data_IF_319908412349
#
_entry.id   IF_319908412349
#
_cell.length_a   1.000
_cell.length_b   1.000
_cell.length_c   1.000
_cell.angle_alpha   90.00
_cell.angle_beta   90.00
_cell.angle_gamma   90.00
#
_symmetry.space_group_name_H-M   'P 1'
#
loop_
_entity.id
_entity.type
_entity.pdbx_description
1 polymer ?
#
# COMPACT_ATOMS: atom_id res chain seq x y z
N UNK A 1 -55.09 -1.38 24.73
CA UNK A 1 -54.62 -1.92 23.78
C UNK A 1 -53.63 -1.57 23.48
N UNK A 2 -52.31 -2.08 23.90
CA UNK A 2 -50.94 -1.75 23.91
C UNK A 2 -50.76 -2.24 21.92
N UNK A 3 -50.11 -1.58 21.25
CA UNK A 3 -49.86 -1.67 19.98
C UNK A 3 -48.29 -2.47 19.61
N UNK A 4 -48.11 -3.32 19.64
CA UNK A 4 -46.77 -4.36 19.36
C UNK A 4 -45.53 -3.51 19.31
N UNK A 5 -44.42 -3.61 20.00
CA UNK A 5 -43.12 -2.98 19.39
C UNK A 5 -42.84 -4.07 18.80
N UNK A 6 -42.49 -3.88 16.93
CA UNK A 6 -42.13 -4.49 16.06
C UNK A 6 -40.53 -4.45 15.94
N UNK A 7 -40.13 -5.05 16.79
CA UNK A 7 -38.30 -4.74 16.51
C UNK A 7 -37.39 -5.64 15.07
N UNK A 8 -37.62 -4.65 14.34
CA UNK A 8 -36.99 -4.75 13.32
C UNK A 8 -35.54 -5.19 13.38
N UNK A 9 -34.75 -6.45 13.23
CA UNK A 9 -33.57 -6.76 12.75
C UNK A 9 -32.53 -5.61 12.09
N UNK A 10 -32.10 -5.00 12.02
CA UNK A 10 -31.20 -3.86 11.23
C UNK A 10 -30.13 -4.47 10.80
N UNK A 11 -29.78 -5.49 10.02
CA UNK A 11 -28.59 -6.13 8.93
C UNK A 11 -27.45 -5.21 8.99
N UNK A 12 -27.08 -6.14 10.37
CA UNK A 12 -25.25 -5.87 10.47
C UNK A 12 -24.67 -6.18 9.47
N UNK A 13 -24.52 -5.53 8.48
CA UNK A 13 -23.25 -5.21 7.14
C UNK A 13 -21.62 -5.33 8.16
N UNK A 14 -20.98 -6.50 8.06
CA UNK A 14 -19.63 -6.57 8.47
C UNK A 14 -18.63 -5.19 8.11
N UNK A 15 -18.38 -3.92 8.50
CA UNK A 15 -17.55 -2.86 8.16
C UNK A 15 -16.16 -3.37 8.11
N UNK A 16 -15.62 -3.42 6.25
CA UNK A 16 -14.24 -3.00 6.07
C UNK A 16 -13.41 -4.69 6.50
N UNK A 17 -12.48 -5.17 5.65
CA UNK A 17 -11.73 -6.50 5.71
C UNK A 17 -10.12 -6.15 7.15
N UNK A 18 -11.02 -5.66 8.20
CA UNK A 18 -9.90 -5.94 9.18
C UNK A 18 -9.16 -7.19 8.91
N UNK A 19 -7.89 -7.01 8.05
CA UNK A 19 -7.02 -8.29 8.51
C UNK A 19 -6.06 -8.45 9.69
N UNK A 20 -6.65 -8.87 11.06
CA UNK A 20 -5.83 -9.64 11.72
C UNK A 20 -4.98 -10.00 11.25
N UNK A 21 -3.61 -9.89 11.65
CA UNK A 21 -2.75 -11.00 11.23
C UNK A 21 -2.91 -12.53 12.00
N UNK A 22 -3.55 -13.31 11.45
CA UNK A 22 -3.69 -14.76 11.44
C UNK A 22 -2.29 -14.96 10.62
N UNK A 23 -1.89 -16.85 11.01
CA UNK A 23 -1.23 -17.09 10.00
C UNK A 23 -1.47 -17.94 8.79
N UNK A 24 -2.68 -17.07 8.23
CA UNK A 24 -2.58 -17.41 6.58
C UNK A 24 -2.83 -16.48 5.75
N UNK A 25 -1.20 -16.94 4.81
CA UNK A 25 -0.58 -16.27 3.67
C UNK A 25 -1.22 -16.09 2.79
N UNK A 26 -1.71 -14.56 2.53
CA UNK A 26 -2.63 -14.31 1.53
C UNK A 26 -1.46 -13.64 1.12
N UNK A 27 -0.27 -14.11 0.14
CA UNK A 27 0.66 -13.42 -0.53
C UNK A 27 0.26 -12.27 -1.48
N UNK A 28 -1.09 -11.54 -1.77
CA UNK A 28 -1.55 -10.31 -2.29
C UNK A 28 -0.68 -9.03 -1.49
N UNK A 29 -1.28 -9.01 -0.39
CA UNK A 29 -0.78 -7.80 0.06
C UNK A 29 0.20 -7.94 1.60
N UNK A 30 0.91 -6.87 1.33
CA UNK A 30 2.41 -6.93 2.61
C UNK A 30 1.80 -7.10 3.89
N UNK A 31 2.37 -7.71 5.16
CA UNK A 31 2.70 -7.51 6.62
C UNK A 31 3.05 -5.88 7.33
N UNK A 32 3.72 -5.29 6.39
CA UNK A 32 4.52 -4.24 6.74
C UNK A 32 3.73 -3.16 6.10
N UNK A 33 3.11 -1.58 7.65
CA UNK A 33 3.13 -0.68 7.33
C UNK A 33 3.55 0.14 5.95
N UNK A 34 2.77 0.90 5.37
CA UNK A 34 3.80 1.35 4.78
C UNK A 34 4.17 3.01 4.98
N UNK A 35 3.43 3.39 6.31
CA UNK A 35 4.13 4.68 6.35
C UNK A 35 5.34 4.20 7.98
N UNK A 36 5.17 3.45 8.74
CA UNK A 36 6.19 3.18 9.91
C UNK A 36 6.89 2.37 9.68
N UNK A 37 6.63 1.14 8.54
CA UNK A 37 7.57 -0.24 8.27
C UNK A 37 7.98 -1.24 9.46
N UNK A 38 6.40 -1.14 10.42
CA UNK A 38 6.56 -2.07 11.32
C UNK A 38 4.94 -2.93 10.70
N UNK A 39 5.23 -4.35 11.28
CA UNK A 39 4.29 -5.12 11.97
C UNK A 39 2.98 -4.73 12.67
N UNK A 40 2.01 -5.34 12.81
CA UNK A 40 1.12 -5.10 13.61
C UNK A 40 -0.56 -4.88 12.82
N UNK A 41 -1.83 -4.57 13.01
CA UNK A 41 -3.49 -4.48 12.88
C UNK A 41 -3.24 -3.61 11.78
N UNK A 42 -3.53 -4.09 10.61
CA UNK A 42 -2.99 -3.12 9.38
C UNK A 42 -4.43 -3.57 8.42
N UNK A 43 -4.72 -2.29 7.62
CA UNK A 43 -6.02 -2.45 6.65
C UNK A 43 -5.34 -2.41 5.42
N UNK A 44 -5.71 -3.47 4.38
CA UNK A 44 -5.45 -3.40 3.21
C UNK A 44 -5.97 -2.30 2.32
N UNK A 45 -4.83 -1.65 1.13
CA UNK A 45 -5.70 -1.28 -0.35
C UNK A 45 -5.98 -2.07 -0.98
N UNK A 46 -7.10 -2.26 -2.05
CA UNK A 46 -7.87 -3.53 -2.57
C UNK A 46 -7.19 -2.78 -3.99
N UNK A 47 -5.93 -1.78 -4.50
CA UNK A 47 -5.34 -1.50 -5.29
C UNK A 47 -4.05 -2.02 -5.74
N UNK A 48 -2.96 -2.13 -4.34
CA UNK A 48 -2.02 -2.53 -4.50
C UNK A 48 -1.63 -3.47 -3.32
N UNK A 49 -0.20 -3.66 -3.01
CA UNK A 49 0.02 -4.85 -1.61
C UNK A 49 -0.06 -3.93 -0.94
N UNK A 50 0.28 -2.22 -0.83
CA UNK A 50 0.08 -1.93 0.36
C UNK A 50 -0.97 -2.09 1.23
N UNK A 51 0.04 -2.02 2.67
CA UNK A 51 -0.86 -1.88 4.00
C UNK A 51 -0.66 -0.94 4.89
N UNK A 52 -1.63 -0.46 5.59
CA UNK A 52 -1.34 0.60 6.02
C UNK A 52 -1.67 0.74 7.90
N UNK A 53 -1.64 1.02 9.06
CA UNK A 53 -2.42 1.25 10.38
C UNK A 53 -3.50 2.41 10.57
N UNK A 54 -4.65 2.13 10.75
CA UNK A 54 -5.35 3.56 11.00
C UNK A 54 -4.95 4.20 11.51
N UNK A 55 -3.94 4.25 12.48
CA UNK A 55 -3.61 5.72 13.16
C UNK A 55 -2.35 5.92 12.96
N UNK A 56 -1.79 5.61 11.51
CA UNK A 56 -0.55 5.61 11.02
C UNK A 56 -1.10 7.04 9.90
N UNK A 57 -2.43 6.65 9.51
CA UNK A 57 -3.21 7.50 8.70
C UNK A 57 -4.18 8.38 9.62
N UNK A 58 -3.97 8.88 10.86
CA UNK A 58 -4.48 9.60 11.26
C UNK A 58 -6.41 9.04 11.21
N UNK A 59 -6.72 7.89 11.21
CA UNK A 59 -7.86 7.48 11.11
C UNK A 59 -8.14 6.88 12.34
N UNK A 60 -9.23 6.81 12.96
CA UNK A 60 -10.12 6.01 14.25
C UNK A 60 -10.83 5.07 13.68
N UNK A 61 -11.70 4.75 12.52
CA UNK A 61 -12.16 3.96 11.59
C UNK A 61 -12.42 4.13 10.06
N UNK A 62 -12.09 3.12 9.39
CA UNK A 62 -12.35 2.84 8.49
C UNK A 62 -14.04 4.07 7.53
N UNK A 63 -14.03 4.67 6.49
CA UNK A 63 -15.46 5.02 5.92
C UNK A 63 -16.10 3.49 5.58
N UNK A 64 -16.95 3.78 5.20
CA UNK A 64 -17.67 2.21 4.53
C UNK A 64 -17.61 2.30 3.26
N UNK A 65 -17.14 0.66 2.74
CA UNK A 65 -16.90 0.62 1.59
C UNK A 65 -15.42 0.24 1.62
N UNK A 66 -15.55 0.33 0.17
CA UNK A 66 -13.88 0.02 -0.75
C UNK A 66 -12.72 0.86 -0.39
N UNK A 67 -11.66 0.72 0.40
CA UNK A 67 -10.41 1.49 0.75
C UNK A 67 -9.55 1.53 -0.46
N UNK A 68 -9.43 2.53 -0.63
CA UNK A 68 -8.40 2.83 -1.87
C UNK A 68 -6.93 3.62 -0.40
N UNK A 69 -5.55 3.47 -0.59
CA UNK A 69 -4.51 3.80 0.12
C UNK A 69 -4.19 5.51 -0.63
N UNK A 70 -3.56 6.40 -0.08
CA UNK A 70 -3.81 7.67 -0.31
C UNK A 70 -2.18 7.57 -1.67
N UNK A 71 -1.51 6.67 -1.77
CA UNK A 71 -0.48 6.73 -3.51
C UNK A 71 -0.96 6.06 -4.01
N UNK A 72 -2.49 4.94 -4.32
CA UNK A 72 -3.44 4.71 -5.07
C UNK A 72 -3.78 5.71 -5.35
N UNK A 73 -4.30 7.07 -4.53
CA UNK A 73 -5.71 8.12 -4.72
C UNK A 73 -5.01 8.84 -5.48
N UNK A 74 -3.62 9.26 -5.11
CA UNK A 74 -2.21 10.38 -5.91
C UNK A 74 -2.37 9.86 -7.22
N UNK A 75 -1.82 8.63 -7.72
CA UNK A 75 -1.41 8.09 -8.94
C UNK A 75 -2.98 8.34 -9.61
N UNK A 76 -4.02 7.87 -9.30
CA UNK A 76 -5.02 7.97 -9.81
C UNK A 76 -5.50 9.77 -10.28
N UNK A 77 -5.49 10.35 -9.46
CA UNK A 77 -5.37 11.86 -9.83
C UNK A 77 -4.84 12.60 -10.84
N UNK A 78 -3.74 12.36 -10.60
CA UNK A 78 -2.41 12.60 -11.51
C UNK A 78 -2.19 12.07 -13.24
N UNK A 79 -2.90 10.82 -13.11
CA UNK A 79 -3.17 10.44 -14.32
C UNK A 79 -4.66 11.13 -15.17
N UNK A 80 -5.29 11.55 -14.46
CA UNK A 80 -6.74 12.71 -14.79
C UNK A 80 -6.00 13.85 -16.27
N UNK A 81 -6.49 14.08 -17.11
CA UNK A 81 -5.94 15.36 -17.35
C UNK A 81 -5.98 16.72 -17.15
N UNK A 82 -6.92 16.46 -15.85
CA UNK A 82 -7.30 18.24 -15.37
C UNK A 82 -5.98 18.71 -13.98
N UNK A 83 -5.34 17.04 -13.83
CA UNK A 83 -4.57 16.97 -12.60
C UNK A 83 -3.36 16.45 -12.98
N UNK A 84 -2.97 16.13 -14.61
CA UNK A 84 -1.51 15.99 -14.82
C UNK A 84 -0.67 16.89 -14.41
N UNK A 85 0.36 16.80 -13.88
CA UNK A 85 1.54 17.76 -14.36
C UNK A 85 1.92 18.12 -15.25
N UNK A 86 2.11 19.08 -15.49
CA UNK A 86 3.18 20.34 -16.68
C UNK A 86 4.19 19.19 -17.55
N UNK A 87 4.91 18.98 -16.62
CA UNK A 87 5.94 17.95 -17.13
C UNK A 87 5.61 16.38 -17.89
N UNK A 88 4.17 15.85 -17.02
CA UNK A 88 3.97 14.84 -17.74
C UNK A 88 2.95 15.00 -18.78
N UNK A 89 2.31 16.22 -18.87
CA UNK A 89 1.98 16.60 -20.07
C UNK A 89 2.72 16.68 -21.68
N UNK A 90 4.13 17.17 -21.62
CA UNK A 90 5.32 17.14 -22.45
C UNK A 90 5.44 16.36 -22.86
N UNK A 91 5.41 15.05 -22.29
CA UNK A 91 6.27 14.37 -22.97
C UNK A 91 5.34 12.56 -22.96
N UNK A 92 5.03 12.13 -24.17
CA UNK A 92 4.74 11.28 -24.27
C UNK A 92 4.76 9.93 -23.21
N UNK A 93 4.57 8.81 -23.66
CA UNK A 93 4.48 7.08 -22.42
C UNK A 93 5.99 6.63 -22.82
N UNK A 94 6.24 7.13 -23.87
CA UNK A 94 7.95 6.35 -24.80
C UNK A 94 8.76 7.10 -24.10
N UNK A 95 8.54 8.61 -24.01
CA UNK A 95 9.91 9.03 -23.60
C UNK A 95 9.63 8.87 -22.39
N UNK A 96 8.48 9.32 -21.24
CA UNK A 96 8.99 8.84 -20.01
C UNK A 96 9.36 7.82 -19.17
N UNK A 97 8.76 6.62 -20.27
CA UNK A 97 9.52 5.30 -19.44
C UNK A 97 10.79 5.11 -20.22
N UNK A 98 11.59 6.01 -21.15
CA UNK A 98 13.04 5.55 -21.37
C UNK A 98 13.92 6.80 -19.87
N UNK A 99 12.88 7.97 -19.75
CA UNK A 99 13.81 8.44 -18.79
C UNK A 99 13.65 7.48 -17.27
N UNK A 100 12.59 7.29 -17.41
CA UNK A 100 12.40 6.21 -15.68
C UNK A 100 13.34 4.77 -15.87
N UNK A 101 13.24 4.30 -17.18
CA UNK A 101 14.51 3.55 -17.02
C UNK A 101 16.21 3.33 -17.08
N UNK A 102 16.22 5.18 -17.45
CA UNK A 102 17.48 5.72 -17.50
C UNK A 102 17.95 6.46 -15.68
N UNK A 103 16.76 6.45 -15.00
CA UNK A 103 16.47 6.62 -13.74
C UNK A 103 17.34 5.55 -12.78
N UNK A 104 16.29 4.65 -13.02
CA UNK A 104 16.22 3.16 -12.63
C UNK A 104 18.04 2.43 -12.62
N UNK A 105 18.34 2.17 -14.02
CA UNK A 105 19.53 2.09 -14.55
C UNK A 105 20.49 2.78 -13.60
N UNK A 106 20.86 3.69 -13.31
CA UNK A 106 21.29 4.48 -12.20
C UNK A 106 21.58 4.71 -11.06
N UNK A 107 20.24 4.06 -10.45
CA UNK A 107 19.69 3.89 -9.02
C UNK A 107 20.08 2.29 -8.47
N UNK A 108 20.33 1.34 -9.96
CA UNK A 108 21.08 0.39 -9.35
C UNK A 108 22.62 -0.06 -9.74
N UNK A 109 23.13 1.08 -10.35
CA UNK A 109 24.33 1.23 -10.30
C UNK A 109 25.04 2.06 -9.62
N UNK A 110 24.35 2.48 -8.58
CA UNK A 110 24.83 3.57 -7.21
C UNK A 110 25.86 2.39 -5.98
N UNK A 111 26.81 3.00 -6.09
CA UNK A 111 27.53 2.56 -5.38
C UNK A 111 27.11 2.23 -4.10
N UNK A 112 26.85 2.66 -3.43
CA UNK A 112 26.18 2.79 -1.83
C UNK A 112 24.85 1.81 -2.02
N UNK A 113 24.35 1.01 -3.17
CA UNK A 113 23.58 0.45 -2.98
C UNK A 113 23.43 -0.97 -3.30
N UNK A 114 24.83 -0.82 -3.97
CA UNK A 114 25.35 -1.77 -4.32
C UNK A 114 26.10 -2.88 -2.76
N UNK A 115 27.12 -1.73 -2.32
CA UNK A 115 27.23 -2.14 -0.78
C UNK A 115 26.69 -2.23 0.19
N UNK A 116 25.30 -1.42 0.31
CA UNK A 116 24.25 -2.37 1.08
C UNK A 116 24.10 -3.94 0.89
N UNK A 117 23.35 -4.03 -0.66
CA UNK A 117 23.02 -5.11 -0.91
C UNK A 117 24.27 -6.28 -0.67
N UNK A 118 25.18 -5.93 -0.66
CA UNK A 118 26.57 -6.85 -0.82
C UNK A 118 27.00 -7.00 0.64
N UNK A 119 26.80 -5.85 1.86
CA UNK A 119 26.34 -6.40 3.29
C UNK A 119 25.28 -7.19 3.96
N UNK A 120 23.96 -7.04 3.06
CA UNK A 120 22.85 -8.13 3.38
C UNK A 120 23.16 -9.38 2.90
N UNK A 121 23.73 -9.50 2.00
CA UNK A 121 24.36 -10.97 1.28
C UNK A 121 25.29 -11.54 2.48
N UNK A 122 26.21 -10.93 2.49
CA UNK A 122 27.27 -11.46 3.32
C UNK A 122 26.18 -11.52 4.76
N UNK A 123 25.22 -10.73 5.50
CA UNK A 123 24.89 -10.86 6.46
C UNK A 123 23.89 -12.57 6.60
N UNK A 124 23.31 -12.28 5.21
CA UNK A 124 22.45 -13.55 5.18
C UNK A 124 22.99 -14.42 5.24
N UNK A 125 24.49 -14.91 4.35
CA UNK A 125 25.14 -15.66 4.17
C UNK A 125 25.97 -16.38 5.50
N UNK A 126 26.25 -15.33 6.18
CA UNK A 126 26.62 -16.03 7.91
C UNK A 126 25.46 -16.46 8.72
N UNK A 127 24.06 -16.30 8.32
CA UNK A 127 23.10 -16.52 9.02
C UNK A 127 22.81 -18.10 8.53
N UNK A 128 22.49 -18.10 6.96
CA UNK A 128 22.76 -19.58 6.67
C UNK A 128 23.56 -20.87 6.80
N UNK A 129 24.75 -20.22 6.59
CA UNK A 129 26.27 -21.13 7.02
C UNK A 129 26.37 -21.55 8.09
N UNK A 130 25.71 -21.07 9.23
CA UNK A 130 25.91 -21.58 10.84
C UNK A 130 24.17 -22.63 10.74
#
# INVERSE_FOLDING_TARGET
MNQTNETTTMDYTPPVKLKKITNEKDDHNDIYCFECHTEGDVICCEMCPRVYHLRCLGLIELPPGDWMCPECETILSSSTENNRPETLKRHSMQEFHTMLTFALRRMKSHPQVIEIIQVLFCILFKIWTK
#
